data_IF_355159829606
#
_entry.id   IF_355159829606
#
_cell.length_a   1.000
_cell.length_b   1.000
_cell.length_c   1.000
_cell.angle_alpha   90.00
_cell.angle_beta   90.00
_cell.angle_gamma   90.00
#
_symmetry.space_group_name_H-M   'P 1'
#
loop_
_entity.id
_entity.type
_entity.pdbx_description
1 polymer ?
#
# COMPACT_ATOMS: atom_id res chain seq x y z
N UNK A 1 9.20 -19.16 -0.82
CA UNK A 1 7.97 -18.65 -1.80
C UNK A 1 7.03 -19.86 -2.02
N UNK A 2 5.76 -19.34 -1.26
CA UNK A 2 4.46 -19.96 -1.54
C UNK A 2 4.34 -19.92 -3.14
N UNK A 3 3.45 -20.99 -3.57
CA UNK A 3 2.67 -20.49 -4.64
C UNK A 3 1.20 -20.70 -4.02
N UNK A 4 0.75 -18.92 -4.32
CA UNK A 4 -0.95 -18.25 -4.33
C UNK A 4 -1.62 -19.83 -5.19
N UNK A 5 -2.68 -20.73 -4.75
CA UNK A 5 -3.78 -20.76 -5.49
C UNK A 5 -4.39 -19.45 -5.40
N UNK A 6 -5.04 -19.47 -6.68
CA UNK A 6 -5.79 -18.12 -6.70
C UNK A 6 -7.17 -18.60 -7.36
N UNK A 7 -8.36 -19.09 -7.07
CA UNK A 7 -9.45 -19.32 -7.64
C UNK A 7 -10.28 -18.31 -8.18
N UNK A 8 -10.47 -18.20 -9.72
CA UNK A 8 -10.71 -17.57 -10.75
C UNK A 8 -12.29 -17.90 -11.40
N UNK A 9 -12.70 -17.29 -12.21
CA UNK A 9 -14.21 -17.66 -12.57
C UNK A 9 -15.02 -18.39 -12.28
N UNK A 10 -15.84 -17.85 -10.90
CA UNK A 10 -16.52 -18.10 -9.70
C UNK A 10 -16.27 -19.43 -9.51
N UNK A 11 -14.78 -19.72 -9.49
CA UNK A 11 -14.27 -21.19 -9.05
C UNK A 11 -14.08 -22.66 -9.52
N UNK A 12 -14.08 -22.01 -11.49
CA UNK A 12 -14.00 -23.36 -12.14
C UNK A 12 -12.55 -23.54 -12.57
N UNK A 13 -12.03 -22.11 -12.40
CA UNK A 13 -10.38 -21.85 -12.71
C UNK A 13 -9.41 -22.26 -11.39
N UNK A 14 -8.24 -22.24 -11.83
CA UNK A 14 -7.34 -22.49 -10.57
C UNK A 14 -5.92 -21.80 -11.34
N UNK A 15 -5.40 -20.90 -10.86
CA UNK A 15 -4.03 -20.54 -11.24
C UNK A 15 -3.13 -20.41 -10.25
N UNK A 16 -2.05 -20.97 -10.33
CA UNK A 16 -0.87 -21.40 -9.05
C UNK A 16 0.14 -20.09 -9.41
N UNK A 17 0.23 -18.94 -8.77
CA UNK A 17 1.50 -17.92 -9.09
C UNK A 17 1.97 -17.79 -7.79
N UNK A 18 3.18 -18.08 -8.34
CA UNK A 18 4.17 -17.44 -7.53
C UNK A 18 3.73 -16.47 -6.65
N UNK A 19 4.12 -16.97 -5.26
CA UNK A 19 4.12 -15.97 -4.33
C UNK A 19 5.31 -14.70 -4.57
N UNK A 20 5.81 -14.11 -5.11
CA UNK A 20 6.74 -13.22 -5.36
C UNK A 20 5.67 -11.85 -4.66
N UNK A 21 6.46 -11.44 -3.76
CA UNK A 21 6.60 -10.05 -2.93
C UNK A 21 5.23 -9.14 -3.59
N UNK A 22 4.09 -9.57 -2.68
CA UNK A 22 2.99 -8.33 -2.93
C UNK A 22 3.26 -7.15 -3.52
N UNK A 23 4.14 -6.73 -4.89
CA UNK A 23 4.01 -5.21 -5.30
C UNK A 23 2.38 -4.74 -5.65
N UNK A 24 1.32 -4.91 -4.74
CA UNK A 24 0.43 -4.03 -4.95
C UNK A 24 -0.28 -3.71 -3.76
N UNK A 25 1.04 -3.87 -2.60
CA UNK A 25 0.48 -3.25 -0.80
C UNK A 25 1.38 -3.43 -0.32
N UNK A 26 1.87 -2.38 0.72
CA UNK A 26 2.76 -2.76 1.85
C UNK A 26 4.58 -1.74 1.43
N UNK A 27 5.34 -1.83 2.09
CA UNK A 27 6.29 -1.52 2.00
C UNK A 27 7.44 -1.62 0.55
N UNK A 28 7.41 -2.68 -0.39
CA UNK A 28 7.23 -2.61 -1.47
C UNK A 28 6.65 -2.35 -2.18
N UNK A 29 5.24 -2.57 -2.17
CA UNK A 29 4.83 -1.14 -3.68
C UNK A 29 5.57 0.19 -3.20
N UNK A 30 5.44 1.00 -1.41
CA UNK A 30 5.71 2.15 -1.87
C UNK A 30 7.01 2.28 -2.18
N UNK A 31 7.88 1.54 -2.60
CA UNK A 31 9.29 0.95 -2.83
C UNK A 31 8.86 1.15 -4.60
N UNK A 32 8.18 0.71 -4.96
CA UNK A 32 7.92 0.66 -6.33
C UNK A 32 7.62 2.17 -7.00
N UNK A 33 6.90 2.76 -5.95
CA UNK A 33 5.93 3.86 -5.85
C UNK A 33 6.79 5.09 -6.04
N UNK A 34 7.61 5.13 -4.92
CA UNK A 34 9.17 6.01 -5.30
C UNK A 34 10.34 5.77 -5.90
N UNK A 35 10.13 4.47 -7.02
CA UNK A 35 11.32 4.65 -8.26
C UNK A 35 10.36 5.03 -9.40
N UNK A 36 9.42 5.03 -10.12
CA UNK A 36 8.13 5.71 -10.17
C UNK A 36 7.95 7.20 -9.98
N UNK A 37 7.94 7.67 -9.41
CA UNK A 37 8.15 9.02 -8.82
C UNK A 37 8.93 9.49 -9.44
N UNK A 38 10.25 9.10 -9.09
CA UNK A 38 11.68 9.81 -9.71
C UNK A 38 11.80 9.60 -11.32
N UNK A 39 11.49 8.44 -11.93
CA UNK A 39 11.27 8.37 -13.00
C UNK A 39 10.30 9.52 -13.94
N UNK A 40 8.76 9.83 -12.83
CA UNK A 40 8.12 10.81 -13.46
C UNK A 40 8.37 11.91 -13.13
N UNK A 41 9.30 12.59 -12.38
CA UNK A 41 9.92 13.90 -11.58
C UNK A 41 9.33 15.22 -12.57
N UNK A 42 9.80 15.16 -13.62
CA UNK A 42 9.41 16.14 -14.67
C UNK A 42 8.32 16.06 -14.98
N UNK A 43 7.18 15.60 -14.49
CA UNK A 43 5.44 15.69 -15.04
C UNK A 43 5.14 16.59 -14.21
N UNK A 44 4.26 17.92 -14.80
CA UNK A 44 3.52 18.26 -14.04
C UNK A 44 1.95 17.76 -13.24
N UNK A 45 1.77 18.24 -12.31
CA UNK A 45 0.48 17.69 -11.69
C UNK A 45 -0.45 18.76 -10.77
N UNK A 46 -1.61 18.76 -11.22
CA UNK A 46 -2.12 19.82 -10.42
C UNK A 46 -2.98 19.43 -9.29
N UNK A 47 -2.49 20.37 -8.49
CA UNK A 47 -2.95 20.27 -7.05
C UNK A 47 -3.50 20.86 -6.74
N UNK A 48 -4.65 21.14 -5.41
CA UNK A 48 -5.79 22.06 -4.81
C UNK A 48 -7.02 22.08 -6.05
N UNK A 49 -7.06 20.70 -6.42
CA UNK A 49 -8.05 20.90 -6.95
C UNK A 49 -8.23 21.83 -8.28
N UNK A 50 -7.06 22.09 -9.02
CA UNK A 50 -6.77 22.61 -10.43
C UNK A 50 -6.19 24.22 -10.03
N UNK A 51 -6.09 24.27 -8.98
CA UNK A 51 -5.39 26.12 -8.40
C UNK A 51 -4.27 26.43 -8.68
N UNK A 52 -3.40 24.75 -8.41
CA UNK A 52 -2.41 25.15 -8.86
C UNK A 52 -1.50 23.81 -9.50
N UNK A 53 -0.53 23.92 -10.38
CA UNK A 53 0.42 22.94 -10.63
C UNK A 53 2.06 22.88 -10.25
N UNK A 54 2.36 21.64 -9.68
CA UNK A 54 3.85 21.54 -9.26
C UNK A 54 3.98 20.19 -9.97
N UNK A 55 5.60 20.10 -9.64
CA UNK A 55 6.56 18.86 -10.38
C UNK A 55 6.07 17.74 -9.45
N UNK A 56 5.87 16.67 -10.50
CA UNK A 56 5.85 15.60 -9.18
C UNK A 56 6.81 15.20 -8.67
N UNK A 57 8.08 15.70 -8.68
CA UNK A 57 9.92 15.44 -8.04
C UNK A 57 9.42 16.61 -7.08
N UNK A 58 8.73 17.67 -7.03
CA UNK A 58 8.88 18.40 -5.76
C UNK A 58 7.82 18.17 -4.85
N UNK A 59 6.93 16.93 -4.83
CA UNK A 59 6.38 16.89 -3.96
C UNK A 59 7.05 15.97 -2.58
N UNK A 60 6.34 16.28 -1.30
CA UNK A 60 7.04 15.71 -0.36
C UNK A 60 6.99 13.78 -0.58
N UNK A 61 7.70 13.42 -0.02
CA UNK A 61 8.07 12.29 -0.22
C UNK A 61 7.19 11.63 0.43
N UNK A 62 7.02 10.35 0.58
CA UNK A 62 5.78 9.01 1.02
C UNK A 62 5.88 8.91 2.56
N UNK A 63 4.96 9.55 3.12
CA UNK A 63 5.28 9.41 4.64
C UNK A 63 4.92 7.91 5.47
N UNK A 64 5.87 7.35 6.57
CA UNK A 64 6.10 6.32 6.69
C UNK A 64 4.91 5.94 7.39
N UNK A 65 4.33 4.76 7.40
CA UNK A 65 3.10 4.30 7.80
C UNK A 65 3.32 4.23 9.19
N UNK A 66 2.72 5.26 10.14
CA UNK A 66 2.46 5.47 11.73
C UNK A 66 2.30 3.61 12.18
N UNK A 67 3.06 3.90 13.12
CA UNK A 67 2.79 2.63 14.17
C UNK A 67 1.28 3.18 14.87
N UNK A 68 0.42 2.22 15.06
CA UNK A 68 -0.63 1.80 15.77
C UNK A 68 -0.71 0.97 17.03
N UNK A 69 0.88 0.26 17.40
CA UNK A 69 1.01 -0.32 18.63
C UNK A 69 0.32 0.11 19.66
N UNK A 70 -0.29 -0.63 20.58
CA UNK A 70 -0.67 0.01 21.57
C UNK A 70 -2.28 0.70 21.57
N UNK A 71 -3.15 1.20 19.90
CA UNK A 71 -4.13 1.53 19.87
C UNK A 71 -5.36 0.57 20.09
N UNK A 72 -5.95 0.79 20.38
CA UNK A 72 -7.18 -0.63 21.06
C UNK A 72 -7.87 -0.40 19.48
N UNK A 73 -7.89 -1.76 19.06
CA UNK A 73 -8.79 -2.33 17.48
C UNK A 73 -9.70 -2.69 18.52
N UNK A 74 -11.27 -2.46 17.84
CA UNK A 74 -12.67 -2.92 17.67
C UNK A 74 -12.16 -4.52 16.60
N UNK A 75 -12.70 -5.61 17.48
CA UNK A 75 -12.57 -6.82 16.63
C UNK A 75 -13.73 -7.70 17.16
N UNK A 76 -14.40 -8.72 15.88
CA UNK A 76 -15.87 -9.31 15.98
C UNK A 76 -16.98 -8.28 16.17
N UNK A 77 -16.97 -7.20 15.04
CA UNK A 77 -17.80 -6.09 14.90
C UNK A 77 -18.45 -5.17 16.12
N UNK A 78 -18.08 -5.18 16.84
CA UNK A 78 -17.89 -4.51 18.14
C UNK A 78 -17.83 -5.33 19.52
N UNK A 79 -17.62 -6.44 19.27
CA UNK A 79 -17.96 -7.44 20.81
C UNK A 79 -16.82 -7.56 21.10
N UNK A 80 -15.56 -7.32 20.42
CA UNK A 80 -14.19 -7.55 21.36
C UNK A 80 -13.45 -5.92 21.04
N UNK A 81 -12.56 -6.19 21.90
CA UNK A 81 -11.15 -5.18 21.79
C UNK A 81 -9.63 -5.59 22.06
N UNK A 82 -9.13 -5.67 21.39
CA UNK A 82 -7.83 -6.10 21.52
C UNK A 82 -6.49 -4.85 21.33
N UNK A 83 -5.60 -5.08 21.49
CA UNK A 83 -4.09 -3.66 21.73
C UNK A 83 -3.90 -4.05 20.18
N UNK A 84 -3.32 -3.40 19.54
CA UNK A 84 -3.04 -3.21 18.20
C UNK A 84 -1.38 -3.76 18.17
N UNK A 85 -0.75 -4.65 17.57
CA UNK A 85 0.36 -4.94 17.21
C UNK A 85 1.37 -4.39 16.38
N UNK A 86 0.27 -3.26 15.46
CA UNK A 86 1.60 -3.17 14.43
C UNK A 86 1.86 -1.83 14.71
N UNK A 87 3.56 -2.42 13.97
CA UNK A 87 4.56 -1.53 14.13
C UNK A 87 4.61 -0.31 13.36
N UNK A 88 4.00 -0.32 12.34
CA UNK A 88 4.25 0.66 11.20
C UNK A 88 4.83 0.26 10.18
N UNK A 89 5.93 1.42 9.22
CA UNK A 89 6.36 0.73 8.52
C UNK A 89 7.24 0.83 8.90
N UNK A 90 8.87 0.38 9.32
CA UNK A 90 9.96 0.58 9.20
C UNK A 90 10.93 1.40 7.72
#
# INVERSE_FOLDING_TARGET
MGKIKIRTGRGTGTREIDDDKKGWAGDEYKKIQDEKKKQAANRMVHTGRGTGSKRLGDLPDSKPRPSTEGMTRITGRGTGSRKSTNKGSS
#
